data_IF_133031952869
#
_entry.id   IF_133031952869
#
_cell.length_a   1.000
_cell.length_b   1.000
_cell.length_c   1.000
_cell.angle_alpha   90.00
_cell.angle_beta   90.00
_cell.angle_gamma   90.00
#
_symmetry.space_group_name_H-M   'P 1'
#
loop_
_entity.id
_entity.type
_entity.pdbx_description
1 polymer ?
#
# COMPACT_ATOMS: atom_id res chain seq x y z
N UNK A 1 -19.57 0.01 -10.04
CA UNK A 1 -20.74 -0.04 -9.28
C UNK A 1 -21.36 1.21 -9.62
N UNK A 2 -22.54 0.67 -10.29
CA UNK A 2 -23.47 1.33 -10.39
C UNK A 2 -24.91 1.91 -8.86
N UNK A 3 -24.73 3.23 -8.79
CA UNK A 3 -25.53 3.36 -7.41
C UNK A 3 -27.25 3.08 -7.61
N UNK A 4 -27.66 2.34 -8.49
CA UNK A 4 -28.69 2.29 -8.39
C UNK A 4 -28.87 0.58 -8.47
N UNK A 5 -27.72 0.00 -8.58
CA UNK A 5 -27.63 -1.43 -8.29
C UNK A 5 -27.16 -1.87 -6.95
N UNK A 6 -26.61 -0.85 -6.19
CA UNK A 6 -26.13 -0.99 -4.65
C UNK A 6 -27.46 -0.74 -4.08
N UNK A 7 -28.16 0.63 -4.49
CA UNK A 7 -29.41 0.93 -3.33
C UNK A 7 -30.06 -0.60 -3.46
N UNK A 8 -30.38 -1.13 -4.83
CA UNK A 8 -31.09 -2.58 -5.29
C UNK A 8 -30.43 -3.77 -4.38
N UNK A 9 -29.57 -3.74 -4.09
CA UNK A 9 -29.06 -4.59 -3.37
C UNK A 9 -29.27 -4.46 -1.58
N UNK A 10 -28.90 -3.64 -1.28
CA UNK A 10 -28.87 -3.30 0.28
C UNK A 10 -30.49 -2.49 0.49
N UNK A 11 -30.89 -2.33 -0.18
CA UNK A 11 -32.41 -1.12 0.64
C UNK A 11 -33.18 -1.37 -0.75
N UNK A 12 -34.19 -2.41 -1.33
CA UNK A 12 -34.63 -2.35 -2.77
C UNK A 12 -36.16 -1.48 -2.73
N UNK A 13 -36.78 -0.92 -1.14
CA UNK A 13 -37.44 0.06 -1.30
C UNK A 13 -37.04 1.53 -1.34
N UNK A 14 -36.05 1.42 -1.81
CA UNK A 14 -35.50 2.98 -1.76
C UNK A 14 -36.42 3.82 -2.06
N UNK A 15 -36.95 3.72 -3.98
CA UNK A 15 -37.64 3.74 -4.60
C UNK A 15 -39.08 4.65 -3.67
N UNK A 16 -39.18 4.05 -2.42
CA UNK A 16 -40.45 4.60 -2.11
C UNK A 16 -40.68 6.04 -1.30
N UNK A 17 -39.11 6.62 -1.30
CA UNK A 17 -38.42 7.60 -0.58
C UNK A 17 -37.96 8.91 -0.90
N UNK A 18 -38.20 8.76 -2.61
CA UNK A 18 -38.00 9.13 -3.50
C UNK A 18 -38.85 10.76 -3.75
N UNK A 19 -38.24 11.92 -3.16
CA UNK A 19 -39.31 12.97 -3.29
C UNK A 19 -40.40 13.35 -2.28
N UNK A 20 -39.92 12.53 -0.82
CA UNK A 20 -40.29 13.07 0.01
C UNK A 20 -39.22 13.94 1.33
N UNK A 21 -39.38 15.33 0.80
CA UNK A 21 -38.12 16.52 1.03
C UNK A 21 -38.07 17.12 2.77
N UNK A 22 -39.10 16.59 3.58
CA UNK A 22 -38.95 16.92 4.52
C UNK A 22 -37.87 16.00 5.28
N UNK A 23 -37.99 14.93 5.34
CA UNK A 23 -37.02 13.97 6.57
C UNK A 23 -35.79 13.15 5.79
N UNK A 24 -34.95 13.09 5.96
CA UNK A 24 -33.34 12.47 5.55
C UNK A 24 -33.91 11.04 6.21
N UNK A 25 -34.38 9.61 5.44
CA UNK A 25 -34.29 8.68 6.05
C UNK A 25 -32.95 8.05 6.79
N UNK A 26 -33.42 7.68 8.07
CA UNK A 26 -32.77 6.63 8.97
C UNK A 26 -31.71 5.77 8.39
N UNK A 27 -32.18 4.90 7.39
CA UNK A 27 -31.19 4.06 6.43
C UNK A 27 -30.08 4.44 5.68
N UNK A 28 -30.46 6.10 5.45
CA UNK A 28 -29.37 6.70 4.12
C UNK A 28 -27.89 6.35 4.86
N UNK A 29 -27.62 7.18 6.06
CA UNK A 29 -26.67 7.88 6.53
C UNK A 29 -25.54 6.30 6.92
N UNK A 30 -26.09 5.13 7.10
CA UNK A 30 -25.57 4.00 7.21
C UNK A 30 -25.10 3.38 6.03
N UNK A 31 -25.92 3.40 4.87
CA UNK A 31 -25.97 3.06 3.54
C UNK A 31 -24.69 3.99 3.13
N UNK A 32 -24.61 5.29 3.07
CA UNK A 32 -23.54 6.04 2.76
C UNK A 32 -22.62 5.79 3.12
N UNK A 33 -21.87 5.13 4.18
CA UNK A 33 -20.87 4.76 4.85
C UNK A 33 -20.39 3.63 4.31
N UNK A 34 -21.66 2.38 4.23
CA UNK A 34 -20.81 1.31 3.07
C UNK A 34 -20.25 1.50 1.92
N UNK A 35 -21.19 2.45 1.06
CA UNK A 35 -20.89 2.70 0.24
C UNK A 35 -19.73 3.64 -0.17
N UNK A 36 -19.07 4.71 0.95
CA UNK A 36 -18.00 4.73 0.90
C UNK A 36 -16.63 4.23 1.22
N UNK A 37 -17.07 3.59 2.25
CA UNK A 37 -16.12 2.19 2.25
C UNK A 37 -15.28 1.26 0.81
N UNK A 38 -16.87 0.89 0.34
CA UNK A 38 -16.70 0.23 -0.85
C UNK A 38 -15.92 0.96 -1.65
N UNK A 39 -16.13 2.56 -2.45
CA UNK A 39 -15.58 3.13 -3.14
C UNK A 39 -13.90 3.18 -2.86
N UNK A 40 -13.66 3.36 -1.58
CA UNK A 40 -12.14 3.67 -0.81
C UNK A 40 -11.13 2.27 -1.43
N UNK A 41 -12.53 1.09 -0.81
CA UNK A 41 -11.21 -0.35 -1.33
C UNK A 41 -11.08 -0.73 -2.76
N UNK A 42 -12.27 -0.01 -3.80
CA UNK A 42 -12.19 -0.40 -4.73
C UNK A 42 -10.97 0.65 -5.44
N UNK A 43 -11.06 1.89 -5.14
CA UNK A 43 -9.90 3.20 -5.56
C UNK A 43 -8.45 2.68 -5.55
N UNK A 44 -8.48 2.05 -4.39
CA UNK A 44 -7.20 1.72 -3.79
C UNK A 44 -6.73 0.25 -4.35
N UNK A 45 -7.94 -0.13 -4.73
CA UNK A 45 -7.72 -2.17 -5.86
C UNK A 45 -7.36 -1.26 -7.08
N UNK A 46 -7.57 -0.41 -7.27
CA UNK A 46 -6.78 -0.08 -8.92
C UNK A 46 -5.95 1.28 -8.85
N UNK A 47 -5.01 1.01 -7.64
CA UNK A 47 -3.68 2.18 -7.41
C UNK A 47 -3.10 1.80 -8.61
N UNK A 48 -2.50 2.88 -8.88
CA UNK A 48 -1.34 3.09 -10.04
C UNK A 48 0.23 2.91 -9.55
N UNK A 49 0.90 2.17 -9.62
CA UNK A 49 2.69 2.37 -8.98
C UNK A 49 2.96 3.30 -10.61
N UNK A 50 3.69 4.15 -10.03
CA UNK A 50 4.78 5.09 -11.07
C UNK A 50 5.80 5.17 -10.33
N UNK A 51 7.19 5.71 -10.87
CA UNK A 51 8.24 6.25 -10.33
C UNK A 51 8.32 7.27 -9.37
N UNK A 52 7.02 7.95 -9.26
CA UNK A 52 7.21 8.89 -8.57
C UNK A 52 6.67 8.82 -6.82
N UNK A 53 5.88 7.83 -7.16
CA UNK A 53 5.00 7.13 -5.63
C UNK A 53 6.11 6.26 -5.19
N UNK A 54 7.02 5.69 -6.23
CA UNK A 54 8.09 4.56 -5.95
C UNK A 54 8.73 5.35 -5.03
N UNK A 55 9.79 6.32 -5.71
CA UNK A 55 10.44 7.51 -5.11
C UNK A 55 10.03 7.79 -3.95
N UNK A 56 8.73 8.25 -3.26
CA UNK A 56 7.74 8.70 -2.41
C UNK A 56 7.90 7.63 -1.22
N UNK A 57 7.70 6.44 -1.20
CA UNK A 57 7.61 5.74 -0.48
C UNK A 57 9.01 5.18 0.27
N UNK A 58 10.12 5.34 -0.32
CA UNK A 58 11.17 4.98 -0.07
C UNK A 58 11.64 6.11 0.46
N UNK A 59 12.11 7.19 0.07
CA UNK A 59 12.61 8.32 0.55
C UNK A 59 12.32 9.07 1.76
N UNK A 60 10.79 8.80 1.63
CA UNK A 60 10.30 9.39 2.98
C UNK A 60 9.95 8.46 4.33
N UNK A 61 10.93 7.18 3.82
CA UNK A 61 11.16 6.42 5.30
C UNK A 61 12.44 6.41 5.83
N UNK A 62 13.39 6.97 5.11
CA UNK A 62 14.89 7.05 4.79
C UNK A 62 15.08 8.59 6.42
N UNK A 63 15.96 8.75 6.81
CA UNK A 63 16.77 9.23 7.80
C UNK A 63 17.12 10.62 7.14
N UNK A 64 16.38 11.83 7.48
CA UNK A 64 16.66 12.97 5.99
C UNK A 64 16.12 13.33 4.86
N UNK A 65 15.48 12.13 4.55
CA UNK A 65 14.90 11.80 2.99
C UNK A 65 16.26 11.74 2.26
N UNK A 66 16.99 11.09 2.38
CA UNK A 66 18.24 11.02 1.87
C UNK A 66 18.92 9.16 1.59
N UNK A 67 19.14 8.68 0.22
CA UNK A 67 19.73 7.41 0.20
C UNK A 67 21.11 7.51 -0.79
N UNK A 68 21.93 6.45 -0.76
CA UNK A 68 22.42 6.58 -1.62
C UNK A 68 22.46 5.80 -3.04
N UNK A 69 22.26 6.45 -4.06
CA UNK A 69 21.87 6.15 -5.34
C UNK A 69 22.12 4.51 -5.57
N UNK A 70 22.68 4.52 -5.53
CA UNK A 70 22.55 2.65 -6.03
C UNK A 70 21.98 1.63 -4.95
N UNK A 71 21.92 2.30 -3.57
CA UNK A 71 21.03 1.46 -2.67
C UNK A 71 19.48 1.75 -3.23
N UNK A 72 19.32 3.25 -3.28
CA UNK A 72 17.83 3.78 -3.58
C UNK A 72 17.91 2.22 -5.01
N UNK A 73 17.94 2.89 -5.73
CA UNK A 73 18.24 1.89 -7.44
C UNK A 73 17.67 -0.10 -6.57
N UNK A 74 18.64 -0.60 -5.99
CA UNK A 74 18.07 -1.48 -5.10
C UNK A 74 17.12 -1.54 -4.37
N UNK A 75 16.44 -0.78 -4.13
CA UNK A 75 15.18 -0.69 -3.05
C UNK A 75 14.11 -0.79 -3.82
N UNK A 76 14.17 0.37 -4.54
CA UNK A 76 13.04 0.29 -5.76
C UNK A 76 12.51 -0.48 -6.37
N UNK A 77 13.50 -1.40 -7.26
CA UNK A 77 13.58 -2.61 -7.87
C UNK A 77 13.09 -3.70 -7.37
N UNK A 78 13.69 -3.57 -5.43
CA UNK A 78 13.05 -5.12 -4.68
C UNK A 78 11.60 -4.40 -4.54
N UNK A 79 11.42 -3.49 -4.29
CA UNK A 79 10.04 -2.98 -3.86
C UNK A 79 9.03 -3.24 -5.01
N UNK A 80 9.47 -2.96 -6.35
CA UNK A 80 8.65 -3.20 -7.57
C UNK A 80 8.77 -5.03 -7.55
N UNK A 81 9.47 -5.75 -7.27
CA UNK A 81 9.64 -7.24 -7.77
C UNK A 81 8.32 -7.62 -6.36
N UNK A 82 8.44 -7.08 -5.28
CA UNK A 82 7.22 -7.68 -4.07
C UNK A 82 5.84 -7.38 -4.96
N UNK A 83 5.54 -6.14 -5.39
CA UNK A 83 4.30 -5.82 -6.02
C UNK A 83 4.13 -6.84 -7.31
N UNK A 84 4.95 -7.28 -7.94
CA UNK A 84 4.91 -7.90 -9.15
C UNK A 84 4.56 -9.60 -8.72
N UNK A 85 4.94 -9.91 -7.59
CA UNK A 85 5.62 -11.23 -7.49
C UNK A 85 4.25 -11.78 -6.70
N UNK A 86 3.20 -10.82 -5.76
CA UNK A 86 1.88 -10.40 -5.40
C UNK A 86 1.44 -9.66 -5.44
N UNK A 87 0.35 -9.25 -6.71
CA UNK A 87 -0.41 -7.81 -6.72
C UNK A 87 -1.31 -7.85 -5.73
N UNK A 88 -1.49 -6.79 -5.51
CA UNK A 88 -2.36 -6.17 -4.62
C UNK A 88 -3.77 -6.59 -5.34
N UNK A 89 -3.69 -6.51 -6.69
CA UNK A 89 -5.07 -6.36 -7.17
C UNK A 89 -5.34 -6.44 -8.26
N UNK A 90 -5.82 -7.42 -9.17
CA UNK A 90 -6.20 -7.28 -10.89
C UNK A 90 -6.37 -6.16 -11.16
N UNK A 91 -6.83 -4.95 -11.03
CA UNK A 91 -6.49 -3.62 -11.46
C UNK A 91 -5.89 -2.92 -11.27
N UNK A 92 -4.66 -3.07 -10.79
CA UNK A 92 -3.75 -2.12 -10.19
C UNK A 92 -2.79 -1.97 -11.80
N UNK A 93 -1.73 -1.23 -11.86
CA UNK A 93 -1.19 -0.86 -12.84
C UNK A 93 0.66 -0.86 -12.04
N UNK A 94 1.40 -1.07 -12.71
CA UNK A 94 2.89 -1.09 -12.57
C UNK A 94 3.64 0.25 -12.94
N UNK A 95 4.90 0.49 -12.52
CA UNK A 95 5.91 1.23 -12.92
C UNK A 95 6.26 0.64 -14.15
N UNK A 96 6.58 1.36 -15.17
CA UNK A 96 7.32 0.84 -15.92
C UNK A 96 8.88 0.97 -16.01
N UNK A 97 9.78 0.09 -16.34
CA UNK A 97 11.56 0.71 -16.23
C UNK A 97 12.36 0.33 -14.74
N UNK A 98 13.06 0.72 -14.72
CA UNK A 98 14.19 0.24 -13.08
C UNK A 98 14.26 1.19 -12.12
N UNK A 99 14.49 0.81 -11.10
CA UNK A 99 15.02 1.93 -10.24
C UNK A 99 15.67 2.76 -10.38
N UNK A 100 17.04 2.75 -11.49
CA UNK A 100 17.56 3.81 -12.06
C UNK A 100 16.88 4.68 -13.08
N UNK A 101 16.07 4.07 -13.26
CA UNK A 101 15.18 4.64 -14.75
C UNK A 101 14.25 5.44 -13.78
N UNK A 102 13.94 5.23 -12.76
CA UNK A 102 12.75 6.20 -12.02
C UNK A 102 13.62 7.18 -11.28
N UNK A 103 15.01 6.69 -10.41
CA UNK A 103 15.70 8.12 -10.16
C UNK A 103 16.21 9.16 -11.42
N UNK A 104 16.39 8.60 -12.49
CA UNK A 104 16.67 9.41 -13.82
C UNK A 104 15.57 10.64 -13.55
N UNK A 105 14.33 9.78 -13.83
CA UNK A 105 13.15 10.37 -14.66
C UNK A 105 12.76 11.59 -13.36
N UNK A 106 13.06 11.31 -11.88
CA UNK A 106 12.31 11.75 -10.44
C UNK A 106 13.95 13.05 -10.94
N UNK A 107 15.33 12.96 -11.32
CA UNK A 107 16.22 14.31 -11.47
C UNK A 107 15.78 15.00 -12.48
N UNK A 108 15.13 14.76 -13.51
CA UNK A 108 14.76 15.15 -14.73
C UNK A 108 13.66 16.04 -14.31
N UNK A 109 12.89 15.82 -13.40
CA UNK A 109 11.25 16.65 -13.45
C UNK A 109 12.06 17.86 -11.84
N UNK A 110 13.46 17.79 -11.91
CA UNK A 110 13.50 18.65 -10.34
C UNK A 110 12.62 17.69 -9.09
N UNK A 111 11.87 16.84 -8.74
CA UNK A 111 11.54 16.02 -7.70
C UNK A 111 12.44 15.56 -6.93
N UNK A 112 13.68 14.92 -7.28
CA UNK A 112 15.12 15.12 -6.22
C UNK A 112 15.92 15.36 -7.02
N UNK A 113 16.90 15.41 -5.87
CA UNK A 113 18.65 16.14 -6.09
C UNK A 113 19.30 14.90 -5.52
N UNK A 114 20.51 15.39 -6.69
CA UNK A 114 22.00 14.46 -6.69
C UNK A 114 23.04 15.38 -5.94
N UNK A 115 23.55 14.68 -5.24
CA UNK A 115 25.14 15.47 -4.30
C UNK A 115 26.25 13.84 -4.10
N UNK A 116 26.56 14.64 -5.39
CA UNK A 116 27.98 13.79 -5.63
C UNK A 116 29.37 13.99 -4.73
N UNK A 117 29.06 12.31 -4.19
CA UNK A 117 30.52 12.37 -2.93
C UNK A 117 31.63 11.44 -3.53
N UNK A 118 32.28 11.87 -2.62
CA UNK A 118 33.72 10.75 -3.28
C UNK A 118 33.45 8.97 -3.37
N UNK A 119 32.48 8.89 -2.17
CA UNK A 119 32.07 7.33 -1.55
C UNK A 119 30.75 7.20 -2.42
N UNK A 120 30.25 8.20 -3.29
CA UNK A 120 29.21 7.05 -3.52
C UNK A 120 27.86 8.54 -4.08
N UNK A 121 27.08 8.62 -5.24
CA UNK A 121 25.80 9.85 -5.13
C UNK A 121 24.92 9.58 -4.30
N UNK A 122 25.18 10.55 -3.58
CA UNK A 122 23.49 11.18 -2.70
C UNK A 122 22.20 11.10 -3.43
N UNK A 123 21.16 10.70 -3.34
CA UNK A 123 20.12 11.17 -3.72
C UNK A 123 18.96 11.41 -2.56
N UNK A 124 18.75 12.89 -2.91
CA UNK A 124 17.62 13.51 -1.54
C UNK A 124 16.51 14.55 -1.90
N UNK A 125 15.68 14.29 -1.21
CA UNK A 125 14.19 15.27 -1.28
C UNK A 125 14.73 17.01 -0.88
N UNK A 126 14.17 17.57 -1.81
CA UNK A 126 14.04 19.40 -1.01
C UNK A 126 12.89 19.20 0.22
N UNK A 127 13.16 19.57 1.33
CA UNK A 127 11.95 19.65 2.27
C UNK A 127 10.28 20.21 1.69
N UNK A 128 10.35 20.91 0.12
CA UNK A 128 9.11 21.30 -0.19
C UNK A 128 8.91 19.67 -0.78
N UNK A 129 9.96 19.22 -1.66
CA UNK A 129 9.39 18.00 -2.57
C UNK A 129 8.84 17.39 -1.52
N UNK A 130 9.47 17.10 -0.25
CA UNK A 130 8.79 15.91 0.94
C UNK A 130 7.69 16.16 1.53
N UNK A 131 7.43 17.23 1.29
CA UNK A 131 5.16 17.49 1.46
C UNK A 131 4.95 16.81 0.59
N UNK A 132 5.02 17.57 -0.76
CA UNK A 132 4.08 17.18 -1.77
C UNK A 132 4.08 15.65 -2.25
N UNK A 133 5.28 14.80 -1.53
CA UNK A 133 5.57 13.33 -1.90
C UNK A 133 5.06 12.57 -0.64
N UNK A 134 4.35 13.17 0.63
CA UNK A 134 3.41 12.55 1.46
C UNK A 134 2.19 12.48 0.47
N UNK A 135 1.40 13.13 0.16
CA UNK A 135 0.14 13.01 -0.74
C UNK A 135 0.62 11.11 -1.78
N UNK A 136 1.94 11.62 -2.67
CA UNK A 136 2.11 10.68 -3.53
C UNK A 136 2.71 9.18 -2.96
N UNK A 137 3.21 9.09 -1.99
CA UNK A 137 3.21 8.00 -1.08
C UNK A 137 1.94 6.92 0.04
N UNK A 138 0.97 8.15 0.07
CA UNK A 138 -0.20 7.99 0.68
C UNK A 138 -1.34 6.75 -0.72
N UNK A 139 -0.92 7.44 -1.72
CA UNK A 139 -1.78 6.85 -2.69
C UNK A 139 -1.03 5.19 -3.01
N UNK A 140 -0.23 4.62 -2.76
CA UNK A 140 0.43 3.18 -2.74
C UNK A 140 0.30 2.49 -1.69
N UNK A 141 0.95 3.33 -0.12
CA UNK A 141 1.32 3.35 0.92
C UNK A 141 0.19 1.58 1.17
N UNK A 142 -0.68 1.63 1.37
CA UNK A 142 -1.74 0.17 1.68
C UNK A 142 -1.00 -1.00 0.77
N UNK A 143 -0.48 -1.10 -0.42
CA UNK A 143 0.02 -1.65 -1.27
C UNK A 143 0.72 -2.93 -0.37
N UNK A 144 2.03 -1.85 0.27
CA UNK A 144 2.85 -2.47 1.10
C UNK A 144 2.35 -2.83 2.41
N UNK A 145 1.13 -2.30 2.77
CA UNK A 145 1.18 -2.73 4.31
C UNK A 145 0.99 -4.08 4.96
N UNK A 146 0.29 -5.04 4.09
CA UNK A 146 0.30 -6.68 4.68
C UNK A 146 2.04 -7.04 5.15
N UNK A 147 2.83 -6.86 3.98
CA UNK A 147 4.21 -7.43 3.97
C UNK A 147 5.30 -6.28 4.96
N UNK A 148 4.90 -5.18 5.18
CA UNK A 148 5.56 -4.22 6.23
C UNK A 148 4.64 -4.15 7.78
N UNK A 149 3.34 -4.99 8.09
CA UNK A 149 2.93 -5.57 9.03
C UNK A 149 3.92 -6.91 9.79
N UNK A 150 4.23 -7.44 8.60
CA UNK A 150 4.84 -9.03 8.69
C UNK A 150 6.64 -8.52 8.96
N UNK A 151 7.30 -7.96 7.93
CA UNK A 151 8.08 -7.80 8.45
C UNK A 151 8.79 -6.64 9.69
N UNK A 152 7.69 -5.60 10.14
CA UNK A 152 7.93 -4.87 11.86
C UNK A 152 7.69 -6.37 12.17
N UNK A 153 6.99 -7.16 12.49
CA UNK A 153 6.46 -8.15 13.98
C UNK A 153 8.14 -8.73 14.12
N UNK A 154 8.46 -9.29 13.16
CA UNK A 154 10.14 -9.98 12.70
C UNK A 154 10.93 -8.98 13.13
N UNK A 155 11.10 -7.99 12.75
CA UNK A 155 11.81 -7.17 13.24
C UNK A 155 12.27 -6.75 14.81
N UNK A 156 10.32 -6.34 15.27
CA UNK A 156 10.71 -6.41 17.08
C UNK A 156 10.85 -7.33 17.67
N UNK A 157 10.46 -8.73 17.23
CA UNK A 157 10.40 -10.25 18.04
C UNK A 157 11.52 -11.15 17.68
N UNK A 158 12.76 -10.59 16.76
CA UNK A 158 13.39 -11.37 16.14
C UNK A 158 12.76 -13.00 15.60
N UNK A 159 13.32 -14.19 16.38
CA UNK A 159 13.08 -15.72 14.87
C UNK A 159 11.43 -15.48 15.84
N UNK A 160 9.97 -15.98 15.54
CA UNK A 160 9.02 -16.19 15.72
C UNK A 160 8.09 -17.46 15.26
N UNK A 161 8.23 -18.34 15.56
CA UNK A 161 7.01 -19.03 15.58
C UNK A 161 5.88 -19.31 14.32
N UNK A 162 5.77 -19.23 13.22
CA UNK A 162 4.58 -18.95 12.21
C UNK A 162 3.14 -18.75 12.93
N UNK A 163 2.46 -19.70 13.51
CA UNK A 163 1.38 -19.36 13.95
C UNK A 163 1.74 -18.10 15.41
N UNK A 164 2.50 -17.82 16.03
CA UNK A 164 2.49 -16.94 16.66
C UNK A 164 2.99 -15.60 15.77
N UNK A 165 3.81 -15.58 15.10
CA UNK A 165 3.63 -14.48 14.06
C UNK A 165 1.83 -13.80 13.09
N UNK A 166 1.38 -15.00 13.15
CA UNK A 166 0.12 -15.25 12.49
C UNK A 166 -0.68 -14.24 13.42
N UNK A 167 -0.66 -14.87 14.61
CA UNK A 167 -2.05 -14.55 15.71
C UNK A 167 -1.55 -12.91 16.07
N UNK A 168 -0.38 -12.84 16.24
CA UNK A 168 0.02 -11.30 16.10
C UNK A 168 -0.70 -10.46 15.14
N UNK A 169 -0.25 -10.65 13.88
CA UNK A 169 -0.50 -10.49 12.33
C UNK A 169 -2.20 -9.93 12.64
N UNK A 170 -2.94 -11.19 13.23
CA UNK A 170 -4.54 -11.00 13.17
C UNK A 170 -4.75 -9.88 13.73
N UNK A 171 -4.36 -9.88 15.22
CA UNK A 171 -4.40 -8.74 15.78
C UNK A 171 -4.49 -7.65 15.54
N UNK A 172 -3.66 -7.15 15.14
CA UNK A 172 -3.51 -5.72 14.39
C UNK A 172 -4.31 -5.50 12.88
N UNK A 173 -4.24 -6.51 12.16
CA UNK A 173 -4.80 -6.08 10.85
C UNK A 173 -6.07 -5.52 10.76
N UNK A 174 -6.98 -5.56 11.66
CA UNK A 174 -8.39 -4.83 11.58
C UNK A 174 -7.98 -3.81 11.28
N UNK A 175 -7.18 -3.11 12.44
CA UNK A 175 -6.75 -1.54 12.15
C UNK A 175 -6.11 -0.89 11.36
N UNK A 176 -5.51 -1.67 10.87
CA UNK A 176 -4.42 -1.12 9.51
C UNK A 176 -5.64 -1.37 8.34
N UNK A 177 -6.41 -2.26 8.50
CA UNK A 177 -7.27 -2.28 6.91
C UNK A 177 -8.07 -1.44 7.37
N UNK A 178 -8.83 -1.13 8.58
CA UNK A 178 -9.70 0.09 8.68
C UNK A 178 -9.46 1.50 8.36
N UNK A 179 -7.73 1.52 8.69
CA UNK A 179 -7.40 2.75 8.12
C UNK A 179 -6.81 3.29 6.92
N UNK A 180 -6.42 1.82 6.57
CA UNK A 180 -5.86 2.49 4.61
C UNK A 180 -6.63 1.90 3.80
N UNK A 181 -8.22 1.36 4.42
CA UNK A 181 -9.26 1.26 3.40
C UNK A 181 -8.70 -0.50 2.29
N UNK A 182 -8.11 -1.72 3.48
CA UNK A 182 -7.52 -2.64 2.41
C UNK A 182 -8.38 -3.75 2.02
N UNK A 183 -8.32 -4.24 1.17
CA UNK A 183 -9.30 -5.27 0.61
C UNK A 183 -9.97 -6.96 1.23
N UNK A 184 -8.79 -7.28 1.81
CA UNK A 184 -9.18 -8.30 2.16
C UNK A 184 -9.91 -8.38 3.27
N UNK A 185 -10.51 -8.78 3.43
CA UNK A 185 -11.93 -9.43 4.45
C UNK A 185 -10.87 -10.37 5.53
N UNK A 186 -11.55 -10.45 6.61
CA UNK A 186 -11.16 -11.05 7.29
C UNK A 186 -10.71 -12.70 7.31
N UNK A 187 -11.33 -13.75 6.60
CA UNK A 187 -10.86 -14.66 6.19
C UNK A 187 -10.08 -14.72 4.91
N UNK A 188 -9.88 -13.34 4.10
CA UNK A 188 -9.27 -13.49 3.02
C UNK A 188 -7.39 -12.81 3.29
N UNK A 189 -7.46 -12.49 4.41
CA UNK A 189 -6.01 -12.41 4.65
C UNK A 189 -5.34 -12.96 5.37
N UNK A 190 -5.65 -14.44 5.54
CA UNK A 190 -5.00 -15.40 5.86
C UNK A 190 -4.13 -15.80 4.57
N UNK A 191 -4.98 -15.91 3.51
CA UNK A 191 -4.66 -16.17 2.53
C UNK A 191 -3.62 -15.16 1.69
N UNK A 192 -3.54 -13.67 1.95
CA UNK A 192 -3.03 -12.73 1.65
C UNK A 192 -1.41 -12.69 2.68
N UNK A 193 -1.50 -13.17 4.08
CA UNK A 193 -0.42 -13.55 4.73
C UNK A 193 0.54 -14.34 4.83
N UNK A 194 -0.45 -16.05 4.09
CA UNK A 194 0.83 -16.87 3.78
C UNK A 194 1.47 -16.51 2.87
N UNK A 195 0.80 -15.61 1.40
CA UNK A 195 1.60 -15.58 0.09
C UNK A 195 2.20 -14.29 0.46
N UNK A 196 1.74 -13.56 1.09
CA UNK A 196 2.96 -12.68 1.51
C UNK A 196 4.46 -12.85 2.15
N UNK A 197 4.54 -14.07 3.30
CA UNK A 197 5.41 -15.28 3.50
C UNK A 197 6.30 -15.73 3.15
N UNK A 198 5.45 -16.22 1.88
CA UNK A 198 6.08 -17.04 0.42
C UNK A 198 7.06 -15.76 -0.52
N UNK A 199 6.63 -14.55 -0.74
CA UNK A 199 6.89 -13.81 -1.70
C UNK A 199 8.31 -13.47 -0.98
N UNK A 200 8.19 -12.91 0.34
CA UNK A 200 9.13 -12.31 1.02
C UNK A 200 10.79 -13.44 1.49
N UNK A 201 10.24 -14.76 1.56
CA UNK A 201 11.11 -15.35 1.64
C UNK A 201 11.93 -15.61 -0.05
N UNK A 202 11.32 -15.87 -0.88
CA UNK A 202 12.06 -15.80 -2.59
C UNK A 202 12.49 -14.35 -2.59
N UNK A 203 12.37 -13.36 -2.12
CA UNK A 203 12.95 -12.14 -2.01
C UNK A 203 14.46 -12.03 -1.18
N UNK A 204 14.53 -13.35 -0.58
CA UNK A 204 15.31 -13.06 0.39
C UNK A 204 15.44 -12.18 1.92
N UNK A 205 14.65 -11.77 2.10
CA UNK A 205 13.61 -10.87 3.14
C UNK A 205 13.78 -11.46 4.49
N UNK A 206 12.92 -12.61 4.33
CA UNK A 206 12.96 -13.77 5.67
C UNK A 206 13.58 -14.96 4.90
N UNK A 207 13.85 -15.68 6.60
CA UNK A 207 14.43 -17.02 5.98
C UNK A 207 13.18 -18.01 7.22
N UNK A 208 12.50 -19.28 6.31
CA UNK A 208 11.52 -20.01 7.70
C UNK A 208 12.64 -21.11 7.71
N UNK A 209 12.62 -21.45 9.13
CA UNK A 209 13.56 -22.68 9.38
C UNK A 209 12.77 -23.72 10.02
N UNK A 210 12.76 -24.90 9.41
CA UNK A 210 11.53 -26.14 9.40
C UNK A 210 10.75 -25.86 8.50
N UNK A 211 9.41 -26.78 9.23
CA UNK A 211 8.08 -26.63 7.95
C UNK A 211 7.22 -25.91 8.84
N UNK A 212 7.44 -25.26 9.75
CA UNK A 212 6.44 -24.22 10.80
C UNK A 212 7.23 -23.11 10.92
#
# INVERSE_FOLDING_TARGET
IYLREFLDEHYPDWHRYTGIADKKPQWLPPLVDKLAIELATRINSAAALNPINMLAIVLLATERHAMDANMLSKVLNCFNGLQHAYPYSTYMSFAEGTGEDWINYGLSINLIQRQSQTLGDIISLTPRNAVALTYNRNNIIHLFAVPSLIASLLQNCGTLEKQKLHDLFRSIYPYIRSELFLRWESDEVDEAFEKWLHVLQQHDLIEIKGNN
#
